data_IF_365577444212
#
_entry.id   IF_365577444212
#
_cell.length_a   1.000
_cell.length_b   1.000
_cell.length_c   1.000
_cell.angle_alpha   90.00
_cell.angle_beta   90.00
_cell.angle_gamma   90.00
#
_symmetry.space_group_name_H-M   'P 1'
#
loop_
_entity.id
_entity.type
_entity.pdbx_description
1 polymer ?
#
# COMPACT_ATOMS: atom_id res chain seq x y z
N UNK A 1 -29.75 1.16 -1.13
CA UNK A 1 -30.21 1.48 0.03
C UNK A 1 -28.81 2.35 0.96
N UNK A 2 -28.44 3.22 0.71
CA UNK A 2 -27.57 4.36 1.33
C UNK A 2 -27.97 4.60 2.66
N UNK A 3 -27.38 4.15 3.88
CA UNK A 3 -27.60 5.33 5.03
C UNK A 3 -26.97 5.98 5.42
N UNK A 4 -27.81 7.28 5.01
CA UNK A 4 -27.19 8.54 5.40
C UNK A 4 -26.55 8.85 7.06
N UNK A 5 -25.63 9.36 7.63
CA UNK A 5 -25.95 9.52 8.95
C UNK A 5 -25.00 11.21 8.74
N UNK A 6 -25.98 12.23 9.29
CA UNK A 6 -25.90 13.73 9.48
C UNK A 6 -24.92 13.89 10.79
N UNK A 7 -24.21 15.16 10.63
CA UNK A 7 -24.00 16.37 11.22
C UNK A 7 -23.35 17.65 10.56
N UNK A 8 -24.05 18.44 9.52
CA UNK A 8 -23.33 19.59 9.37
C UNK A 8 -23.79 20.79 10.54
N UNK A 9 -22.93 21.04 11.39
CA UNK A 9 -23.70 22.32 12.31
C UNK A 9 -23.14 23.17 11.56
N UNK A 10 -23.55 24.59 11.09
CA UNK A 10 -22.79 25.85 10.73
C UNK A 10 -22.92 26.01 12.19
N UNK A 11 -22.11 27.01 12.36
CA UNK A 11 -22.06 28.67 12.70
C UNK A 11 -21.06 28.95 13.45
N UNK A 12 -20.07 30.49 13.05
CA UNK A 12 -19.29 31.06 13.52
C UNK A 12 -18.27 30.90 14.32
N UNK A 13 -17.04 31.64 14.49
CA UNK A 13 -16.64 33.08 14.06
C UNK A 13 -15.38 33.02 13.49
N UNK A 14 -15.32 34.41 12.72
CA UNK A 14 -13.86 34.97 12.19
C UNK A 14 -13.05 35.17 13.44
N UNK A 15 -12.06 34.57 14.02
CA UNK A 15 -10.68 35.57 14.64
C UNK A 15 -9.38 35.10 14.43
N UNK A 16 -9.00 34.98 13.76
CA UNK A 16 -7.19 35.08 13.55
C UNK A 16 -6.51 33.37 13.89
N UNK A 17 -6.55 32.49 12.95
CA UNK A 17 -5.60 31.87 12.27
C UNK A 17 -5.58 30.58 11.53
N UNK A 18 -5.90 31.09 10.17
CA UNK A 18 -6.11 30.06 9.15
C UNK A 18 -4.90 28.97 9.16
N UNK A 19 -5.47 28.03 9.90
CA UNK A 19 -4.36 26.39 10.07
C UNK A 19 -5.40 25.99 8.90
N UNK A 20 -4.43 25.66 8.01
CA UNK A 20 -5.23 25.17 6.50
C UNK A 20 -4.28 23.86 6.94
N UNK A 21 -4.97 22.83 7.56
CA UNK A 21 -4.71 21.67 7.88
C UNK A 21 -5.08 21.02 6.57
N UNK A 22 -3.85 21.07 5.41
CA UNK A 22 -4.48 19.64 4.36
C UNK A 22 -4.09 18.55 5.33
N UNK A 23 -4.66 17.85 5.28
CA UNK A 23 -4.91 16.04 5.67
C UNK A 23 -4.01 15.64 4.59
N UNK A 24 -2.88 15.89 4.94
CA UNK A 24 -1.80 14.81 3.79
C UNK A 24 -2.26 13.68 3.93
N UNK A 25 -2.75 13.31 2.64
CA UNK A 25 -3.02 11.76 2.49
C UNK A 25 -1.45 10.83 2.68
N UNK A 26 -1.18 9.99 3.34
CA UNK A 26 -0.23 8.94 3.70
C UNK A 26 -0.24 7.86 3.07
N UNK A 27 -0.06 7.64 1.86
CA UNK A 27 -0.22 6.88 1.22
C UNK A 27 0.61 5.09 1.40
N UNK A 28 0.86 4.21 0.96
CA UNK A 28 1.66 3.41 1.69
C UNK A 28 1.04 1.66 0.46
N UNK A 29 2.33 1.05 0.01
CA UNK A 29 2.14 0.11 -0.76
C UNK A 29 2.77 -1.63 0.06
N UNK A 30 1.67 -2.34 -0.30
CA UNK A 30 1.82 -3.45 0.11
C UNK A 30 1.75 -4.45 -0.54
N UNK A 31 2.34 -5.57 -0.41
CA UNK A 31 2.04 -6.63 -1.55
C UNK A 31 1.66 -7.93 -0.27
N UNK A 32 0.57 -8.17 -0.83
CA UNK A 32 -0.13 -9.66 -0.07
C UNK A 32 -0.52 -11.04 -1.18
N UNK A 33 -0.14 -11.86 -0.24
CA UNK A 33 0.10 -13.21 -1.20
C UNK A 33 -1.17 -14.58 -0.25
N UNK A 34 -1.46 -15.33 -0.74
CA UNK A 34 -2.92 -15.94 -0.05
C UNK A 34 -2.20 -17.72 -0.80
N UNK A 35 -2.27 -18.49 0.14
CA UNK A 35 -1.86 -19.39 -0.27
C UNK A 35 -2.82 -20.39 0.79
N UNK A 36 -3.66 -21.17 -0.21
CA UNK A 36 -4.60 -22.54 0.12
C UNK A 36 -4.49 -23.98 -0.11
N UNK A 37 -4.46 -24.73 0.81
CA UNK A 37 -4.27 -26.05 0.32
C UNK A 37 -5.26 -26.79 -0.26
N UNK A 38 -5.22 -28.12 -0.64
CA UNK A 38 -6.09 -28.70 -1.68
C UNK A 38 -7.26 -28.95 -0.47
N UNK A 39 -7.59 -28.23 0.90
CA UNK A 39 -8.96 -28.75 1.75
C UNK A 39 -9.43 -27.41 1.71
N UNK A 40 -9.04 -26.36 1.03
CA UNK A 40 -9.07 -24.96 1.30
C UNK A 40 -9.29 -23.91 2.30
N UNK A 41 -7.84 -24.67 3.29
CA UNK A 41 -7.92 -23.58 4.31
C UNK A 41 -6.20 -23.05 3.70
N UNK A 42 -6.41 -21.91 4.22
CA UNK A 42 -5.62 -20.71 3.36
C UNK A 42 -5.35 -19.88 4.76
N UNK A 43 -3.88 -19.08 4.37
CA UNK A 43 -3.38 -18.61 4.96
C UNK A 43 -2.95 -17.16 4.27
N UNK A 44 -3.25 -15.59 4.98
CA UNK A 44 -3.04 -14.48 4.04
C UNK A 44 -1.43 -14.16 4.48
N UNK A 45 -0.55 -13.99 4.13
CA UNK A 45 0.84 -13.24 3.86
C UNK A 45 0.61 -11.66 3.32
N UNK A 46 1.81 -10.74 4.59
CA UNK A 46 1.90 -9.49 3.62
C UNK A 46 3.50 -9.24 3.60
N UNK A 47 4.20 -8.73 2.34
CA UNK A 47 5.29 -8.18 2.57
C UNK A 47 5.28 -7.31 3.63
N UNK A 48 6.64 -5.95 3.59
CA UNK A 48 6.34 -4.91 4.48
C UNK A 48 5.71 -3.66 3.92
N UNK A 49 5.46 -2.66 3.89
CA UNK A 49 5.12 -1.48 3.59
C UNK A 49 5.95 -0.46 3.05
N UNK A 50 5.87 0.33 2.26
CA UNK A 50 6.90 1.00 1.53
C UNK A 50 5.71 2.78 1.65
N UNK A 51 6.34 3.71 2.23
CA UNK A 51 5.65 4.47 2.02
C UNK A 51 5.67 5.62 0.72
N UNK A 52 4.76 6.20 0.42
CA UNK A 52 5.15 6.72 -0.97
C UNK A 52 4.54 8.28 -0.93
N UNK A 53 6.02 8.49 -1.42
CA UNK A 53 5.88 10.22 -1.30
C UNK A 53 4.83 10.75 -1.64
N UNK A 54 4.89 12.03 -0.81
CA UNK A 54 3.25 12.89 -0.66
C UNK A 54 3.29 13.90 -2.03
N UNK A 55 3.93 14.15 -2.78
CA UNK A 55 4.03 14.59 -4.49
C UNK A 55 3.65 13.28 -5.23
N UNK A 56 3.77 12.14 -5.19
CA UNK A 56 3.19 11.01 -6.11
C UNK A 56 2.00 10.49 -5.71
N UNK A 57 1.64 10.47 -4.04
CA UNK A 57 0.38 9.91 -3.22
C UNK A 57 -0.59 11.06 -3.72
N UNK A 58 -0.27 12.12 -4.42
CA UNK A 58 -1.26 13.39 -4.49
C UNK A 58 -1.34 13.08 -6.04
N UNK A 59 -0.80 12.75 -7.32
CA UNK A 59 -1.22 12.28 -8.37
C UNK A 59 -1.75 11.41 -8.61
N UNK A 60 -1.86 10.39 -7.73
CA UNK A 60 -2.32 8.97 -7.56
C UNK A 60 -4.12 9.16 -7.34
N UNK A 61 -3.60 9.79 -5.78
CA UNK A 61 -4.92 10.16 -4.92
C UNK A 61 -6.02 11.05 -5.68
N UNK A 62 -5.48 12.37 -5.59
CA UNK A 62 -6.02 13.51 -6.30
C UNK A 62 -6.18 13.94 -7.85
N UNK A 63 -5.60 13.58 -9.07
CA UNK A 63 -5.31 13.16 -10.02
C UNK A 63 -6.11 11.57 -10.59
N UNK A 64 -6.35 10.92 -9.74
CA UNK A 64 -6.70 9.52 -10.33
C UNK A 64 -5.54 8.47 -11.42
N UNK A 65 -4.50 9.41 -11.25
CA UNK A 65 -3.15 8.62 -12.59
C UNK A 65 -3.22 7.23 -11.28
N UNK A 66 -2.91 5.98 -12.15
CA UNK A 66 -2.14 4.86 -11.77
C UNK A 66 -1.22 4.59 -11.28
N UNK A 67 -1.57 4.34 -10.14
CA UNK A 67 0.16 4.08 -9.23
C UNK A 67 1.22 4.08 -9.91
N UNK A 68 0.75 2.93 -11.08
CA UNK A 68 1.98 1.98 -11.92
C UNK A 68 2.67 3.55 -12.79
N UNK A 69 2.02 4.00 -13.53
CA UNK A 69 1.96 5.22 -14.36
C UNK A 69 2.69 6.64 -13.28
N UNK A 70 2.12 6.56 -12.74
CA UNK A 70 2.82 7.64 -11.39
C UNK A 70 3.79 7.59 -11.36
N UNK A 71 4.47 6.36 -10.55
CA UNK A 71 5.99 6.14 -10.76
C UNK A 71 7.08 6.05 -11.77
N UNK A 72 6.43 5.63 -12.76
CA UNK A 72 7.04 5.35 -14.20
C UNK A 72 7.63 6.92 -14.66
N UNK A 73 6.89 7.93 -14.25
CA UNK A 73 6.73 9.38 -14.06
C UNK A 73 7.64 9.85 -13.74
N UNK A 74 8.06 9.69 -12.24
CA UNK A 74 8.37 9.96 -11.13
C UNK A 74 10.12 9.26 -11.34
N UNK A 75 10.07 8.15 -11.87
CA UNK A 75 11.47 7.49 -12.01
C UNK A 75 11.64 8.48 -13.48
N UNK A 76 11.28 9.40 -14.14
CA UNK A 76 12.35 10.34 -15.22
C UNK A 76 12.09 9.45 -16.08
N UNK A 77 11.66 8.52 -16.49
CA UNK A 77 11.39 8.05 -17.98
C UNK A 77 12.75 7.47 -18.44
N UNK A 78 13.63 6.91 -17.23
CA UNK A 78 14.94 5.79 -16.96
C UNK A 78 14.24 4.24 -16.94
N UNK A 79 13.61 4.10 -18.01
CA UNK A 79 13.50 2.59 -18.51
C UNK A 79 13.50 1.49 -17.28
N UNK A 80 12.77 2.08 -16.42
CA UNK A 80 12.75 0.51 -15.11
C UNK A 80 11.66 -0.32 -15.86
N UNK A 81 11.84 -1.01 -16.99
CA UNK A 81 11.00 -1.94 -17.77
C UNK A 81 11.06 -3.05 -16.58
N UNK A 82 9.52 -3.24 -16.48
CA UNK A 82 9.09 -4.82 -15.98
C UNK A 82 9.16 -5.42 -14.99
N UNK A 83 10.70 -5.16 -14.05
CA UNK A 83 11.09 -6.02 -12.81
C UNK A 83 11.00 -5.58 -11.78
N UNK A 84 10.73 -3.97 -11.81
CA UNK A 84 11.09 -3.61 -10.09
C UNK A 84 10.44 -2.91 -9.03
N UNK A 85 8.82 -2.53 -10.14
CA UNK A 85 7.96 -1.59 -9.09
C UNK A 85 8.53 -0.42 -8.89
N UNK A 86 7.08 -0.56 -7.27
CA UNK A 86 7.20 0.56 -6.73
C UNK A 86 8.50 0.66 -5.60
N UNK A 87 8.24 -0.77 -5.29
CA UNK A 87 10.06 -0.78 -4.20
C UNK A 87 10.99 -0.63 -4.68
N UNK A 88 11.48 -1.20 -6.31
CA UNK A 88 12.81 -0.69 -6.60
C UNK A 88 12.88 0.78 -7.36
N UNK A 89 12.11 1.28 -7.53
CA UNK A 89 11.76 2.76 -7.30
C UNK A 89 12.40 3.69 -6.50
N UNK A 90 11.75 3.56 -5.18
CA UNK A 90 11.61 4.24 -3.54
C UNK A 90 12.92 3.50 -2.95
N UNK A 91 13.51 2.20 -3.13
CA UNK A 91 14.58 2.15 -2.41
C UNK A 91 15.87 1.83 -3.35
N UNK A 92 15.87 2.87 -4.41
CA UNK A 92 16.64 2.13 -5.07
C UNK A 92 17.27 1.21 -5.38
N UNK A 93 16.24 0.00 -6.11
CA UNK A 93 16.74 -1.14 -6.35
C UNK A 93 17.33 -2.12 -5.26
N UNK A 94 17.17 -2.01 -3.87
CA UNK A 94 17.57 -2.49 -2.78
C UNK A 94 16.56 -3.42 -2.46
N UNK A 95 15.31 -3.21 -2.81
CA UNK A 95 14.35 -4.46 -2.53
C UNK A 95 13.67 -4.42 -3.81
N UNK A 96 13.21 -5.08 -4.66
CA UNK A 96 12.79 -5.92 -5.80
C UNK A 96 11.25 -5.81 -5.46
N UNK A 97 10.63 -5.80 -6.41
CA UNK A 97 9.35 -6.40 -6.26
C UNK A 97 9.27 -7.85 -6.00
N UNK A 98 10.10 -8.65 -6.95
CA UNK A 98 10.25 -10.07 -6.56
C UNK A 98 10.84 -10.45 -5.24
N UNK A 99 11.60 -9.48 -4.61
CA UNK A 99 11.79 -9.42 -3.09
C UNK A 99 10.26 -9.57 -2.09
N UNK A 100 9.87 -8.45 -2.40
CA UNK A 100 8.21 -8.10 -1.56
C UNK A 100 7.50 -9.40 -1.58
N UNK A 101 7.56 -9.90 -3.06
CA UNK A 101 6.74 -11.11 -2.91
C UNK A 101 7.42 -12.39 -2.65
N UNK A 102 8.30 -12.59 -2.95
CA UNK A 102 9.26 -13.87 -1.98
C UNK A 102 8.85 -13.54 0.06
N UNK A 103 8.66 -12.75 0.23
CA UNK A 103 8.05 -12.05 1.64
C UNK A 103 6.82 -12.66 2.16
N UNK A 104 6.28 -11.65 1.22
CA UNK A 104 4.08 -11.95 1.04
C UNK A 104 4.57 -14.00 0.98
N UNK A 105 4.77 -14.15 0.12
CA UNK A 105 4.47 -15.50 -0.27
C UNK A 105 4.68 -16.53 0.97
N UNK A 106 6.00 -16.36 1.20
CA UNK A 106 6.80 -17.16 2.22
C UNK A 106 5.85 -16.76 3.82
N UNK A 107 5.71 -15.78 4.06
CA UNK A 107 5.01 -15.35 5.34
C UNK A 107 3.29 -16.41 5.56
N UNK A 108 3.13 -15.90 4.38
CA UNK A 108 1.64 -17.22 3.89
C UNK A 108 1.76 -18.44 4.28
N UNK A 109 3.03 -18.95 3.88
CA UNK A 109 3.23 -20.47 4.10
C UNK A 109 3.40 -20.57 5.41
N UNK A 110 3.88 -19.77 6.23
CA UNK A 110 4.49 -20.49 7.48
C UNK A 110 3.49 -20.88 8.20
N UNK A 111 2.22 -20.62 8.26
CA UNK A 111 1.14 -21.96 8.69
C UNK A 111 1.22 -23.21 8.47
N UNK A 112 2.11 -23.44 7.30
CA UNK A 112 1.96 -24.70 6.40
C UNK A 112 3.33 -25.61 7.11
N UNK A 113 4.33 -25.11 6.87
CA UNK A 113 5.59 -25.80 6.86
C UNK A 113 5.84 -25.75 8.62
N UNK A 114 4.83 -24.69 9.40
CA UNK A 114 5.46 -24.80 11.02
C UNK A 114 4.14 -25.16 11.37
N UNK A 115 3.09 -26.18 11.02
CA UNK A 115 2.08 -26.52 11.36
C UNK A 115 1.85 -26.60 12.73
N UNK A 116 2.79 -27.58 13.73
CA UNK A 116 3.21 -27.67 14.90
C UNK A 116 2.83 -25.94 15.75
N UNK A 117 3.60 -25.07 15.25
CA UNK A 117 3.29 -23.62 15.69
C UNK A 117 2.11 -23.10 15.89
N UNK A 118 0.95 -23.44 14.57
CA UNK A 118 0.30 -22.94 14.30
C UNK A 118 -1.01 -23.20 14.28
N UNK A 119 -0.93 -24.93 15.37
CA UNK A 119 -2.22 -25.48 15.27
C UNK A 119 -2.47 -25.60 17.05
N UNK A 120 -1.74 -24.92 17.87
CA UNK A 120 -1.75 -24.36 19.06
C UNK A 120 -2.37 -23.28 19.32
N UNK A 121 -2.63 -22.58 18.66
CA UNK A 121 -2.62 -20.86 18.55
C UNK A 121 -4.16 -20.53 18.32
#
# INVERSE_FOLDING_TARGET
MPRRCPTWRRNATKLGATLWASKAASMSSENWAYVADASGRGAYGQSGSILIPAPLAAEVLDRGVELAAAIDAYAGGHGIRDAQGAWGVLTRNLITRQDAFRIAVINAFAPFFNASLYRDA
#
